data_IF_754742565143
#
_entry.id   IF_754742565143
#
_cell.length_a   1.000
_cell.length_b   1.000
_cell.length_c   1.000
_cell.angle_alpha   90.00
_cell.angle_beta   90.00
_cell.angle_gamma   90.00
#
_symmetry.space_group_name_H-M   'P 1'
#
loop_
_entity.id
_entity.type
_entity.pdbx_description
1 polymer ?
#
# COMPACT_ATOMS: atom_id res chain seq x y z
N UNK A 1 12.93 10.33 2.40
CA UNK A 1 13.17 8.74 1.82
C UNK A 1 12.77 8.45 0.29
N UNK A 2 13.24 8.70 0.12
CA UNK A 2 12.64 8.20 -1.57
C UNK A 2 12.81 6.31 -1.99
N UNK A 3 11.91 5.83 -2.02
CA UNK A 3 11.78 4.44 -2.41
C UNK A 3 12.42 4.52 -3.78
N UNK A 4 13.76 4.12 -4.16
CA UNK A 4 14.16 3.45 -5.35
C UNK A 4 13.33 2.30 -5.66
N UNK A 5 12.64 2.28 -6.81
CA UNK A 5 11.89 1.04 -7.37
C UNK A 5 12.63 0.68 -8.51
N UNK A 6 13.37 -0.03 -7.96
CA UNK A 6 14.41 -0.69 -9.27
C UNK A 6 13.36 -1.31 -10.87
N UNK A 7 12.74 -1.03 -11.41
CA UNK A 7 11.67 -1.47 -12.25
C UNK A 7 13.17 -2.47 -13.38
N UNK A 8 13.38 -3.44 -12.53
CA UNK A 8 14.46 -4.20 -13.33
C UNK A 8 13.53 -5.00 -14.61
N UNK A 9 14.24 -4.88 -15.97
CA UNK A 9 13.14 -5.19 -16.94
C UNK A 9 13.26 -6.57 -17.39
N UNK A 10 13.68 -7.55 -15.86
CA UNK A 10 13.74 -9.14 -16.44
C UNK A 10 12.47 -9.71 -15.77
N UNK A 11 11.49 -9.15 -15.30
CA UNK A 11 10.07 -10.01 -14.84
C UNK A 11 8.69 -8.79 -14.83
N UNK A 12 8.54 -8.81 -15.81
CA UNK A 12 7.25 -8.14 -16.07
C UNK A 12 6.66 -9.06 -15.28
N UNK A 13 6.43 -9.02 -13.49
CA UNK A 13 5.59 -10.00 -13.27
C UNK A 13 5.52 -10.08 -11.61
N UNK A 14 6.63 -9.13 -10.73
CA UNK A 14 5.91 -9.05 -9.27
C UNK A 14 6.25 -7.42 -9.07
N UNK A 15 5.48 -6.38 -8.76
CA UNK A 15 5.21 -5.31 -7.75
C UNK A 15 5.95 -6.00 -6.48
N UNK A 16 7.55 -6.18 -5.90
CA UNK A 16 7.60 -6.83 -4.67
C UNK A 16 7.59 -5.55 -3.68
N UNK A 17 6.12 -4.89 -3.34
CA UNK A 17 6.34 -4.33 -2.17
C UNK A 17 6.54 -4.82 -1.07
N UNK A 18 6.24 -6.08 -0.78
CA UNK A 18 5.91 -6.81 0.40
C UNK A 18 7.22 -6.02 1.43
N UNK A 19 8.15 -6.80 0.96
CA UNK A 19 9.71 -6.44 1.85
C UNK A 19 9.96 -4.99 2.78
N UNK A 20 9.46 -4.19 1.28
CA UNK A 20 9.83 -3.04 1.37
C UNK A 20 8.55 -2.58 2.75
N UNK A 21 7.74 -2.66 2.26
CA UNK A 21 6.54 -1.70 3.30
C UNK A 21 6.46 -2.67 4.71
N UNK A 22 6.92 -3.90 5.06
CA UNK A 22 7.28 -4.42 6.22
C UNK A 22 8.51 -3.54 7.01
N UNK A 23 9.56 -3.37 6.54
CA UNK A 23 10.80 -2.11 6.60
C UNK A 23 10.09 -0.88 7.31
N UNK A 24 9.44 0.07 6.54
CA UNK A 24 8.98 1.21 6.50
C UNK A 24 8.20 1.02 7.66
N UNK A 25 7.35 0.14 7.61
CA UNK A 25 6.55 0.36 8.71
C UNK A 25 6.96 -0.23 10.02
N UNK A 26 7.57 -1.24 10.36
CA UNK A 26 8.32 -1.30 11.06
C UNK A 26 8.97 -0.01 12.20
N UNK A 27 9.45 0.98 11.55
CA UNK A 27 10.18 1.93 11.99
C UNK A 27 8.82 3.14 12.14
N UNK A 28 7.68 2.59 11.71
CA UNK A 28 6.73 3.89 11.57
C UNK A 28 5.61 3.90 12.45
N UNK A 29 5.07 2.09 12.23
CA UNK A 29 3.94 2.20 13.19
C UNK A 29 4.20 2.20 14.46
N UNK A 30 5.38 2.22 15.40
CA UNK A 30 5.41 1.87 16.24
C UNK A 30 4.98 3.46 16.97
N UNK A 31 5.57 4.74 16.61
CA UNK A 31 5.37 5.87 16.78
C UNK A 31 3.91 6.08 16.41
N UNK A 32 3.64 5.68 15.61
CA UNK A 32 2.01 5.40 15.24
C UNK A 32 0.80 4.64 16.42
N UNK A 33 1.28 3.94 17.24
CA UNK A 33 0.15 2.93 17.55
C UNK A 33 -0.01 2.24 16.74
N UNK A 34 0.36 2.44 15.58
CA UNK A 34 -0.54 1.78 14.85
C UNK A 34 0.04 -0.02 14.67
N UNK A 35 -0.84 -0.88 13.90
CA UNK A 35 -0.58 -2.21 13.54
C UNK A 35 0.45 -2.44 12.49
N UNK A 36 1.75 -3.14 12.69
CA UNK A 36 2.78 -2.97 11.43
C UNK A 36 2.03 -3.30 9.94
N UNK A 37 1.67 -4.21 9.89
CA UNK A 37 0.77 -4.97 9.25
C UNK A 37 -0.23 -4.11 8.03
N UNK A 38 -1.45 -3.53 9.08
CA UNK A 38 -2.17 -2.52 8.43
C UNK A 38 -1.07 -1.31 8.15
N UNK A 39 -0.41 -0.84 8.45
CA UNK A 39 0.83 0.49 8.09
C UNK A 39 1.25 0.39 6.79
N UNK A 40 2.05 -1.08 6.66
CA UNK A 40 2.71 -1.60 5.48
C UNK A 40 1.53 -1.52 4.82
N UNK A 41 0.44 -2.06 4.78
CA UNK A 41 -0.56 -2.24 3.39
C UNK A 41 -0.82 -0.73 3.14
N UNK A 42 -1.31 0.38 4.07
CA UNK A 42 -1.24 1.86 3.49
C UNK A 42 -0.11 2.05 2.63
N UNK A 43 1.03 1.21 3.05
CA UNK A 43 2.05 2.21 2.40
C UNK A 43 2.34 1.82 1.08
N UNK A 44 1.75 0.07 0.75
CA UNK A 44 1.60 -0.19 -0.63
C UNK A 44 0.80 -0.24 -1.04
N UNK A 45 -0.55 0.34 -0.87
CA UNK A 45 -1.92 1.04 -1.29
C UNK A 45 -1.37 2.44 -1.71
N UNK A 46 -0.48 3.54 -1.55
CA UNK A 46 0.02 4.53 -1.74
C UNK A 46 1.15 4.47 -2.91
N UNK A 47 2.04 3.31 -2.59
CA UNK A 47 2.98 3.07 -3.79
C UNK A 47 2.35 2.71 -4.89
N UNK A 48 1.09 1.73 -5.40
CA UNK A 48 0.43 1.37 -5.74
C UNK A 48 -0.26 2.44 -6.55
N UNK A 49 -0.85 3.37 -5.98
CA UNK A 49 -1.30 4.42 -6.21
C UNK A 49 -0.28 5.60 -7.31
N UNK A 50 0.83 5.58 -6.46
CA UNK A 50 1.78 6.71 -7.31
C UNK A 50 2.77 5.76 -8.63
N UNK A 51 2.43 4.53 -8.87
CA UNK A 51 2.81 3.68 -9.97
C UNK A 51 1.47 3.58 -11.08
N UNK A 52 0.16 4.00 -10.61
CA UNK A 52 -0.93 3.83 -11.71
C UNK A 52 -0.95 4.79 -11.98
N UNK A 53 -0.31 6.69 -11.23
CA UNK A 53 -0.38 7.77 -11.74
C UNK A 53 0.82 7.93 -12.56
N UNK A 54 1.98 7.24 -12.68
CA UNK A 54 3.08 7.18 -13.73
C UNK A 54 3.05 5.82 -14.78
N UNK A 55 1.85 5.20 -14.71
CA UNK A 55 2.06 3.75 -15.46
C UNK A 55 1.58 4.32 -17.21
N UNK A 56 2.43 4.19 -17.88
CA UNK A 56 2.58 4.23 -19.51
C UNK A 56 1.47 3.72 -19.96
N UNK A 57 1.38 2.30 -19.54
CA UNK A 57 -0.04 1.60 -20.99
C UNK A 57 -1.11 1.14 -19.52
N UNK A 58 -2.23 0.87 -20.14
CA UNK A 58 -3.71 0.38 -19.56
C UNK A 58 -3.15 -0.90 -19.01
N UNK A 59 -2.10 -2.04 -19.21
CA UNK A 59 -2.47 -3.19 -18.66
C UNK A 59 -1.48 -3.12 -17.47
N UNK A 60 -0.45 -1.99 -17.14
CA UNK A 60 -0.06 -1.31 -16.07
C UNK A 60 -1.11 -0.98 -14.55
N UNK A 61 -2.00 -0.31 -15.43
CA UNK A 61 -2.68 0.63 -14.92
C UNK A 61 -4.03 -0.49 -14.43
N UNK A 62 -4.31 -1.22 -14.70
CA UNK A 62 -5.16 -2.44 -14.54
C UNK A 62 -4.80 -3.37 -13.29
N UNK A 63 -3.39 -3.45 -13.66
CA UNK A 63 -3.08 -4.33 -12.61
C UNK A 63 -2.65 -3.43 -11.23
N UNK A 64 -2.13 -2.40 -11.20
CA UNK A 64 -1.66 -1.46 -9.94
C UNK A 64 -3.46 -1.49 -9.16
N UNK A 65 -4.34 -1.00 -10.18
CA UNK A 65 -5.51 -1.34 -9.89
C UNK A 65 -6.31 -2.54 -8.71
N UNK A 66 -5.73 -3.54 -9.38
CA UNK A 66 -6.15 -4.88 -8.76
C UNK A 66 -5.59 -5.10 -7.72
N UNK A 67 -4.10 -4.99 -7.59
CA UNK A 67 -3.56 -5.22 -6.43
C UNK A 67 -3.96 -4.07 -5.19
N UNK A 68 -4.17 -3.12 -5.92
CA UNK A 68 -4.63 -2.31 -4.59
C UNK A 68 -6.18 -2.59 -4.01
N UNK A 69 -7.13 -3.09 -4.61
CA UNK A 69 -8.09 -3.42 -4.67
C UNK A 69 -8.03 -4.54 -3.72
N UNK A 70 -6.93 -5.76 -4.07
CA UNK A 70 -6.43 -6.53 -3.11
C UNK A 70 -5.91 -6.25 -1.79
N UNK A 71 -5.11 -5.22 -1.43
CA UNK A 71 -4.96 -4.65 0.07
C UNK A 71 -5.92 -3.90 0.21
N UNK A 72 -6.90 -2.98 -0.19
CA UNK A 72 -8.09 -2.54 0.78
C UNK A 72 -9.01 -3.34 1.24
N UNK A 73 -9.32 -4.84 0.09
CA UNK A 73 -9.76 -5.59 0.99
C UNK A 73 -9.50 -6.36 2.26
N UNK A 74 -8.08 -6.89 1.89
CA UNK A 74 -7.81 -7.32 3.60
C UNK A 74 -7.24 -6.41 4.64
N UNK A 75 -7.69 -4.97 4.58
CA UNK A 75 -7.74 -4.36 5.64
C UNK A 75 -8.48 -4.92 7.00
N UNK A 76 -7.73 -4.67 8.25
CA UNK A 76 -8.46 -4.87 9.64
C UNK A 76 -9.67 -4.34 9.82
N UNK A 77 -10.55 -4.98 10.64
CA UNK A 77 -11.51 -4.32 11.19
C UNK A 77 -11.14 -3.22 12.21
N UNK A 78 -9.74 -3.49 13.12
CA UNK A 78 -9.47 -2.27 13.59
C UNK A 78 -8.83 -1.28 12.68
N UNK A 79 -8.86 -1.31 11.46
CA UNK A 79 -8.36 -0.30 10.39
C UNK A 79 -9.20 0.33 10.21
N UNK A 80 -10.31 -0.78 9.59
CA UNK A 80 -11.58 0.01 9.16
C UNK A 80 -12.38 1.06 10.12
N UNK A 81 -12.36 0.81 11.15
CA UNK A 81 -12.59 1.41 12.58
C UNK A 81 -11.78 2.72 12.82
N UNK A 82 -10.95 2.47 12.79
CA UNK A 82 -10.39 4.18 12.94
C UNK A 82 -10.35 5.13 11.78
N UNK A 83 -10.60 4.47 10.48
CA UNK A 83 -10.85 5.33 9.19
C UNK A 83 -12.21 5.63 9.39
N UNK A 84 -13.17 5.15 9.81
CA UNK A 84 -14.41 5.42 9.91
C UNK A 84 -14.70 6.59 10.90
N UNK A 85 -13.79 6.81 12.11
CA UNK A 85 -13.42 7.89 12.97
C UNK A 85 -13.17 9.05 12.69
N UNK A 86 -11.85 8.71 11.39
CA UNK A 86 -11.54 9.68 11.25
C UNK A 86 -12.35 10.13 10.22
N UNK A 87 -13.23 10.31 9.81
CA UNK A 87 -13.92 10.45 8.82
C UNK A 87 -15.81 11.35 9.39
N UNK A 88 -15.91 10.88 10.77
CA UNK A 88 -16.34 11.03 11.54
C UNK A 88 -18.20 10.42 11.05
N UNK A 89 -17.49 8.78 10.58
CA UNK A 89 -18.46 8.07 10.48
C UNK A 89 -18.89 7.28 11.56
N UNK A 90 -17.92 6.86 12.87
CA UNK A 90 -18.64 6.51 14.10
C UNK A 90 -20.13 7.21 14.37
N UNK A 91 -20.85 6.77 14.22
CA UNK A 91 -22.08 7.25 15.25
C UNK A 91 -22.02 7.05 17.20
#
# INVERSE_FOLDING_TARGET
>A
MTANLATRARRVGAIQLRSWSTRAATVSAATLGRSVDDHARELRIDALGRLMCAARTRVLRARCSHLMRLEIRHRSAAQIRRMEDAMGLLA
#
